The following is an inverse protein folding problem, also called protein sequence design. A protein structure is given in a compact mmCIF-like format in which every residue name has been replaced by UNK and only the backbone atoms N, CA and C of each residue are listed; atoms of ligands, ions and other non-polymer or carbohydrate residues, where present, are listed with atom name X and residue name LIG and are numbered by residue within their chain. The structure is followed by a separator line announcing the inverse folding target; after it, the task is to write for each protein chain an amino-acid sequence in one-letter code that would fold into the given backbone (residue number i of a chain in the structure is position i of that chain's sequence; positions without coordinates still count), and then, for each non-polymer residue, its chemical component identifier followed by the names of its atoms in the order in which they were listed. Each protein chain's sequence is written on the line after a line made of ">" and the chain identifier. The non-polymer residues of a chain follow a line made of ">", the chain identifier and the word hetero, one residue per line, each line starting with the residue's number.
data_IF_396478507646
#
_entry.id   IF_396478507646
#
_cell.length_a   1.000
_cell.length_b   1.000
_cell.length_c   1.000
_cell.angle_alpha   90.00
_cell.angle_beta   90.00
_cell.angle_gamma   90.00
#
_symmetry.space_group_name_H-M   'P 1'
#
loop_
_entity.id
_entity.type
_entity.pdbx_description
1 polymer ?
#
# COMPACT_ATOMS: atom_id res chain seq x y z
N UNK A 1 -16.69 -13.15 18.11
CA UNK A 1 -16.38 -12.25 16.70
C UNK A 1 -15.90 -11.19 16.95
N UNK A 2 -14.66 -11.01 17.63
CA UNK A 2 -13.83 -9.70 17.64
C UNK A 2 -13.94 -8.61 16.28
N UNK A 3 -14.50 -7.60 17.10
CA UNK A 3 -14.47 -6.51 15.51
C UNK A 3 -13.06 -6.09 14.90
N UNK A 4 -12.82 -6.55 14.01
CA UNK A 4 -11.56 -6.01 13.14
C UNK A 4 -12.15 -4.64 13.72
N UNK A 5 -10.92 -4.19 14.71
CA UNK A 5 -10.39 -2.59 14.69
C UNK A 5 -10.07 -2.24 13.25
N UNK A 6 -10.60 -0.70 13.21
CA UNK A 6 -9.85 -0.25 11.97
C UNK A 6 -8.66 -0.14 11.51
N UNK A 7 -7.60 -1.56 11.65
CA UNK A 7 -6.59 -1.66 11.70
C UNK A 7 -6.69 -0.50 10.31
N UNK A 8 -5.30 0.49 10.23
CA UNK A 8 -4.71 1.36 9.57
C UNK A 8 -4.68 0.81 8.20
N UNK A 9 -5.17 0.79 7.31
CA UNK A 9 -4.86 0.79 6.12
C UNK A 9 -3.50 0.19 5.37
N UNK A 10 -3.82 -1.05 4.93
CA UNK A 10 -1.81 -1.08 4.60
C UNK A 10 -1.52 -0.52 3.51
N UNK A 11 -2.00 0.58 2.80
CA UNK A 11 -1.36 1.56 1.99
C UNK A 11 -1.29 2.83 3.06
N UNK A 12 -1.64 2.90 4.09
CA UNK A 12 -1.33 4.47 4.88
C UNK A 12 -0.19 3.80 5.92
N UNK A 13 -0.06 2.12 6.29
CA UNK A 13 1.12 2.02 6.53
C UNK A 13 2.28 2.19 5.65
N UNK A 14 2.20 1.70 4.05
CA UNK A 14 3.46 1.61 3.75
C UNK A 14 3.87 3.25 3.27
N UNK A 15 2.67 3.89 3.36
CA UNK A 15 3.15 5.30 2.94
C UNK A 15 4.11 5.94 3.98
N UNK A 16 3.71 5.76 5.67
CA UNK A 16 4.48 6.16 6.59
C UNK A 16 5.78 5.70 6.46
N UNK A 17 5.77 4.27 6.21
CA UNK A 17 7.27 3.69 6.03
C UNK A 17 7.82 4.61 4.93
N UNK A 18 7.22 4.50 3.72
CA UNK A 18 8.09 5.32 2.95
C UNK A 18 8.91 6.56 3.02
N UNK A 19 8.02 7.58 3.60
CA UNK A 19 8.22 8.70 4.36
C UNK A 19 9.19 8.45 5.21
N UNK A 20 9.10 7.98 6.46
CA UNK A 20 9.90 7.27 7.25
C UNK A 20 11.40 7.54 6.55
N UNK A 21 11.52 6.10 5.53
CA UNK A 21 12.79 6.17 4.88
C UNK A 21 13.37 6.87 4.10
N UNK A 22 13.05 8.09 3.35
CA UNK A 22 12.97 8.98 2.37
C UNK A 22 13.68 10.22 3.31
N UNK A 23 13.35 10.27 4.22
CA UNK A 23 14.64 11.29 5.57
C UNK A 23 15.56 11.22 5.79
N UNK A 24 15.99 9.58 5.27
CA UNK A 24 17.06 9.15 6.18
C UNK A 24 18.12 9.22 5.21
N UNK A 25 18.62 8.60 3.89
CA UNK A 25 20.17 8.22 3.65
C UNK A 25 20.37 8.22 1.93
N UNK A 26 20.89 8.47 1.45
CA UNK A 26 21.56 8.15 -0.12
C UNK A 26 22.33 6.93 -0.09
N UNK A 27 22.12 5.21 0.58
CA UNK A 27 23.03 4.99 0.32
C UNK A 27 22.10 3.37 -0.70
N UNK A 28 22.61 2.71 -1.19
CA UNK A 28 22.56 2.03 -1.98
C UNK A 28 21.44 0.72 -1.39
N UNK A 29 22.00 0.07 -0.71
CA UNK A 29 21.31 -0.99 0.08
C UNK A 29 19.84 -0.84 0.32
N UNK A 30 19.64 0.67 0.87
CA UNK A 30 18.43 1.55 1.22
C UNK A 30 17.45 1.54 0.06
N UNK A 31 18.30 1.65 -0.40
CA UNK A 31 17.25 2.06 -2.70
C UNK A 31 16.87 0.54 -2.89
N UNK A 32 17.59 -0.45 -2.66
CA UNK A 32 16.47 -2.00 -2.57
C UNK A 32 15.28 -2.07 -2.00
N UNK A 33 15.26 -1.54 -0.36
CA UNK A 33 14.63 -1.82 0.32
C UNK A 33 13.75 -1.07 0.13
N UNK A 34 13.71 0.78 0.14
CA UNK A 34 12.96 1.65 -1.10
C UNK A 34 11.92 0.90 -2.23
N UNK A 35 12.75 0.68 -2.75
CA UNK A 35 12.40 -0.10 -3.99
C UNK A 35 11.11 -1.46 -3.82
N UNK A 36 11.29 -2.59 -2.96
CA UNK A 36 10.42 -3.27 -2.62
C UNK A 36 9.11 -2.63 -1.60
N UNK A 37 9.81 -1.35 -1.17
CA UNK A 37 8.47 -1.10 -0.40
C UNK A 37 7.59 -0.35 -1.30
N UNK A 38 8.10 0.32 -1.89
CA UNK A 38 6.87 0.55 -3.45
C UNK A 38 6.63 -0.31 -3.96
N UNK A 39 7.35 -1.29 -4.46
CA UNK A 39 6.05 -2.37 -5.25
C UNK A 39 5.26 -3.11 -4.38
N UNK A 40 5.68 -3.09 -2.80
CA UNK A 40 4.53 -3.88 -2.31
C UNK A 40 3.31 -2.69 -2.11
N UNK A 41 3.51 -1.16 -1.87
CA UNK A 41 2.75 0.05 -2.16
C UNK A 41 1.85 -0.32 -3.56
N UNK A 42 2.25 -0.56 -4.42
CA UNK A 42 1.72 -0.21 -5.86
C UNK A 42 0.93 -1.37 -5.67
N UNK A 43 1.65 -2.78 -5.34
CA UNK A 43 -0.07 -3.56 -5.52
C UNK A 43 -1.02 -3.59 -4.97
N UNK A 44 -0.69 -3.20 -3.52
CA UNK A 44 -2.02 -2.81 -2.44
C UNK A 44 -2.81 -2.08 -3.46
N UNK A 45 -2.39 -0.83 -3.74
CA UNK A 45 -3.47 0.60 -4.73
C UNK A 45 -4.13 -0.60 -5.86
N UNK A 46 -3.05 -1.72 -6.74
CA UNK A 46 -3.63 -2.16 -7.52
C UNK A 46 -4.85 -2.81 -7.42
N UNK A 47 -4.57 -3.85 -6.63
CA UNK A 47 -5.91 -4.53 -5.18
C UNK A 47 -7.06 -4.04 -5.35
N UNK A 48 -6.51 -2.78 -4.62
CA UNK A 48 -7.74 -1.88 -4.20
C UNK A 48 -8.44 -1.34 -5.94
N UNK A 49 -7.84 -1.00 -6.80
CA UNK A 49 -8.73 -1.02 -7.83
C UNK A 49 -9.63 -1.85 -8.91
N UNK A 50 -8.68 -3.18 -8.40
CA UNK A 50 -9.38 -3.78 -9.06
C UNK A 50 -10.17 -4.34 -8.29
N UNK A 51 -10.91 -4.38 -6.79
CA UNK A 51 -12.16 -4.71 -5.78
C UNK A 51 -13.12 -3.46 -6.43
N UNK A 52 -12.32 -2.05 -6.68
CA UNK A 52 -13.46 -0.75 -6.95
C UNK A 52 -14.13 -1.17 -8.16
N UNK A 53 -13.35 -1.53 -9.24
CA UNK A 53 -14.15 -1.90 -10.70
C UNK A 53 -15.03 -3.00 -10.32
N UNK A 54 -14.14 -3.91 -9.99
CA UNK A 54 -15.24 -5.12 -9.63
C UNK A 54 -16.84 -4.88 -9.24
N UNK A 55 -16.81 -3.93 -8.03
CA UNK A 55 -17.78 -3.46 -7.54
C UNK A 55 -18.69 -2.55 -8.66
N UNK A 56 -18.31 -1.84 -8.99
CA UNK A 56 -18.74 -0.72 -10.01
C UNK A 56 -19.63 -1.53 -11.24
N UNK A 57 -18.48 -2.72 -11.95
CA UNK A 57 -19.28 -3.44 -12.99
C UNK A 57 -20.21 -4.82 -12.35
N UNK A 58 -20.10 -5.03 -11.41
CA UNK A 58 -21.33 -5.93 -10.34
C UNK A 58 -22.70 -4.95 -9.83
N UNK A 59 -22.54 -3.65 -9.37
CA UNK A 59 -23.49 -2.72 -9.45
C UNK A 59 -24.10 -2.05 -10.79
N UNK A 60 -23.40 -2.38 -12.01
CA UNK A 60 -23.94 -2.27 -12.96
C UNK A 60 -24.74 -2.96 -14.08
N UNK A 61 -24.79 -4.27 -13.39
CA UNK A 61 -25.55 -5.15 -13.62
C UNK A 61 -26.99 -5.47 -12.98
#
# INVERSE_FOLDING_TARGET
>A
MAKKTTSESDETRLKKKLAAKSIGDKDTKESEALRSLKKRLRRVQRKRRTLALRKKNSASK
#
